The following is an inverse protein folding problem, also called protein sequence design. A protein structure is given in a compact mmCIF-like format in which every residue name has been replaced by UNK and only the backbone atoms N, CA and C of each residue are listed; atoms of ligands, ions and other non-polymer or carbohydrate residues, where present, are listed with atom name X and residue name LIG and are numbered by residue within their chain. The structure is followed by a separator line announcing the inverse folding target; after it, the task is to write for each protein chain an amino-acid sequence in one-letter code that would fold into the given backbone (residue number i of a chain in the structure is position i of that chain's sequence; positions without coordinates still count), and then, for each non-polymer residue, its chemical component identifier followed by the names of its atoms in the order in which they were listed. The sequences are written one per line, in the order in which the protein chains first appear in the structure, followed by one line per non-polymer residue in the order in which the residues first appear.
data_IF_403272407524
#
_entry.id   IF_403272407524
#
_cell.length_a   1.000
_cell.length_b   1.000
_cell.length_c   1.000
_cell.angle_alpha   90.00
_cell.angle_beta   90.00
_cell.angle_gamma   90.00
#
_symmetry.space_group_name_H-M   'P 1'
#
loop_
_entity.id
_entity.type
_entity.pdbx_description
1 polymer ?
#
# COMPACT_ATOMS: atom_id res chain seq x y z
N UNK A 1 32.50 -10.13 8.28
CA UNK A 1 31.06 -10.61 8.05
C UNK A 1 31.27 -10.79 6.08
N UNK A 2 31.81 -12.20 6.01
CA UNK A 2 32.31 -12.24 4.59
C UNK A 2 30.78 -13.05 3.68
N UNK A 3 30.59 -11.85 2.92
CA UNK A 3 29.72 -12.45 2.25
C UNK A 3 29.98 -13.43 0.74
N UNK A 4 29.70 -14.74 1.11
CA UNK A 4 29.95 -15.69 0.01
C UNK A 4 29.42 -15.34 -1.42
N UNK A 5 29.68 -14.52 -1.89
CA UNK A 5 29.02 -14.45 -3.36
C UNK A 5 28.67 -16.36 -4.01
N UNK A 6 27.56 -16.81 -4.14
CA UNK A 6 27.44 -18.03 -5.12
C UNK A 6 27.85 -17.28 -6.46
N UNK A 7 28.67 -17.88 -7.04
CA UNK A 7 28.71 -18.05 -8.75
C UNK A 7 27.72 -18.85 -9.09
N UNK A 8 27.05 -18.69 -10.45
CA UNK A 8 26.19 -19.11 -10.91
C UNK A 8 26.79 -19.91 -11.86
N UNK A 9 27.73 -20.99 -12.08
CA UNK A 9 28.18 -21.86 -13.75
C UNK A 9 26.57 -21.74 -14.37
N UNK A 10 26.95 -22.07 -16.01
CA UNK A 10 25.56 -22.84 -17.23
C UNK A 10 26.25 -23.72 -16.38
N UNK A 11 25.77 -25.03 -15.60
CA UNK A 11 25.22 -26.14 -16.28
C UNK A 11 24.14 -26.73 -16.78
N UNK A 12 24.30 -27.29 -18.10
CA UNK A 12 23.46 -27.19 -19.26
C UNK A 12 22.43 -28.54 -19.13
N UNK A 13 21.69 -28.48 -17.35
CA UNK A 13 20.95 -30.22 -16.58
C UNK A 13 19.84 -29.65 -16.74
N UNK A 14 19.61 -28.13 -16.25
CA UNK A 14 18.43 -27.96 -15.33
C UNK A 14 17.27 -27.27 -16.30
N UNK A 15 16.77 -28.34 -17.15
CA UNK A 15 15.06 -28.06 -17.65
C UNK A 15 14.40 -28.54 -16.86
N UNK A 16 14.45 -28.74 -15.59
CA UNK A 16 13.13 -29.41 -14.90
C UNK A 16 13.28 -28.95 -13.34
N UNK A 17 14.08 -28.29 -13.06
CA UNK A 17 14.40 -28.10 -11.25
C UNK A 17 13.64 -26.97 -10.66
N UNK A 18 12.68 -27.02 -10.03
CA UNK A 18 11.47 -26.24 -9.15
C UNK A 18 12.23 -25.49 -8.64
N UNK A 19 12.31 -24.35 -8.58
CA UNK A 19 12.96 -22.94 -8.46
C UNK A 19 11.73 -22.43 -6.95
N UNK A 20 11.56 -23.22 -5.59
CA UNK A 20 11.58 -22.44 -4.24
C UNK A 20 11.54 -21.32 -4.21
N UNK A 21 10.25 -20.20 -4.09
CA UNK A 21 11.00 -18.74 -3.53
C UNK A 21 9.59 -18.46 -2.60
N UNK A 22 10.46 -18.20 -1.62
CA UNK A 22 9.60 -17.51 -0.38
C UNK A 22 8.53 -16.50 -0.48
N UNK A 23 7.06 -16.51 -0.72
CA UNK A 23 5.91 -15.61 -0.94
C UNK A 23 6.77 -14.40 -0.16
N UNK A 24 7.12 -14.46 0.98
CA UNK A 24 7.58 -13.02 1.20
C UNK A 24 8.72 -12.10 0.96
N UNK A 25 9.68 -12.51 0.19
CA UNK A 25 10.82 -12.15 -0.52
C UNK A 25 10.09 -11.94 -1.69
N UNK A 26 9.60 -12.79 -2.90
CA UNK A 26 8.80 -12.64 -4.00
C UNK A 26 9.09 -10.57 -4.21
N UNK A 27 8.53 -10.05 -3.47
CA UNK A 27 8.45 -8.52 -4.03
C UNK A 27 9.31 -7.79 -4.42
N UNK A 28 10.47 -8.69 -3.32
CA UNK A 28 12.17 -7.64 -3.31
C UNK A 28 13.15 -8.65 -4.86
N UNK A 29 12.19 -9.65 -4.64
CA UNK A 29 13.42 -10.58 -5.79
C UNK A 29 12.58 -10.32 -7.09
N UNK A 30 11.67 -9.56 -7.25
CA UNK A 30 11.25 -8.98 -8.49
C UNK A 30 11.53 -7.09 -8.40
N UNK A 31 12.05 -6.45 -7.46
CA UNK A 31 12.75 -5.54 -7.43
C UNK A 31 14.16 -5.75 -7.86
N UNK A 32 14.70 -6.87 -7.54
CA UNK A 32 15.94 -7.01 -7.70
C UNK A 32 16.33 -7.45 -9.56
N UNK A 33 15.50 -8.19 -9.55
CA UNK A 33 15.11 -8.55 -11.28
C UNK A 33 15.11 -7.37 -12.50
N UNK A 34 13.96 -6.57 -12.18
CA UNK A 34 13.96 -4.98 -12.52
C UNK A 34 15.12 -4.17 -12.38
N UNK A 35 16.10 -4.34 -10.88
CA UNK A 35 16.88 -3.57 -11.62
C UNK A 35 18.35 -3.78 -12.31
N UNK A 36 18.09 -5.57 -12.40
CA UNK A 36 19.22 -6.11 -13.15
C UNK A 36 18.94 -5.48 -14.78
N UNK A 37 17.38 -5.80 -14.99
CA UNK A 37 17.14 -5.49 -16.32
C UNK A 37 17.15 -4.18 -16.72
N UNK A 38 16.93 -2.91 -15.75
CA UNK A 38 16.93 -1.17 -16.24
C UNK A 38 18.72 -0.95 -15.94
N UNK A 39 18.96 0.32 -16.70
CA UNK A 39 19.81 0.91 -17.38
C UNK A 39 19.16 2.65 -16.60
N UNK A 40 20.77 3.46 -16.22
CA UNK A 40 20.47 4.36 -15.88
C UNK A 40 19.43 5.03 -14.84
N UNK A 41 18.70 6.08 -15.20
CA UNK A 41 17.46 6.88 -14.22
C UNK A 41 16.56 5.84 -13.52
N UNK A 42 15.89 4.98 -14.66
CA UNK A 42 15.24 3.93 -14.10
C UNK A 42 15.61 2.75 -13.33
N UNK A 43 17.27 2.16 -13.35
CA UNK A 43 17.45 1.58 -12.01
C UNK A 43 17.80 1.89 -10.89
N UNK A 44 18.49 3.50 -11.04
CA UNK A 44 18.24 4.42 -9.76
C UNK A 44 17.03 4.14 -8.77
N UNK A 45 15.92 4.58 -9.43
CA UNK A 45 14.69 4.68 -9.23
C UNK A 45 14.15 3.43 -8.98
N UNK A 46 14.49 2.28 -9.36
CA UNK A 46 14.10 0.78 -8.78
C UNK A 46 14.84 0.51 -7.92
N UNK A 47 16.21 0.69 -7.39
CA UNK A 47 17.18 0.63 -6.55
C UNK A 47 16.57 1.06 -5.38
N UNK A 48 15.94 2.53 -5.20
CA UNK A 48 15.75 3.34 -4.45
C UNK A 48 14.38 2.66 -3.66
N UNK A 49 13.65 2.19 -4.77
CA UNK A 49 11.87 1.53 -3.94
C UNK A 49 12.21 0.47 -3.15
N UNK A 50 13.09 -0.51 -3.71
CA UNK A 50 13.74 -1.64 -3.63
C UNK A 50 13.97 -1.45 -1.19
N UNK A 51 15.02 -0.50 -1.50
CA UNK A 51 15.49 0.11 -0.30
C UNK A 51 14.49 0.51 0.81
N UNK A 52 13.50 1.28 0.04
CA UNK A 52 12.84 1.96 1.10
C UNK A 52 11.69 0.55 1.48
N UNK A 53 11.33 -0.16 0.42
CA UNK A 53 11.16 -1.46 1.15
C UNK A 53 11.35 -2.12 2.28
N UNK A 54 12.82 -2.14 2.48
CA UNK A 54 13.55 -2.99 3.33
C UNK A 54 13.63 -2.15 4.66
N UNK A 55 12.98 -0.49 4.44
CA UNK A 55 13.24 -0.29 5.83
C UNK A 55 14.26 1.17 5.53
N UNK A 56 14.41 1.07 4.65
CA UNK A 56 15.70 2.56 4.62
C UNK A 56 14.75 3.71 4.82
N UNK A 57 15.95 4.75 5.21
CA UNK A 57 15.25 6.36 5.48
C UNK A 57 14.64 6.93 4.40
N UNK A 58 13.45 7.53 4.07
CA UNK A 58 12.98 7.94 3.52
C UNK A 58 13.71 9.53 3.34
N UNK A 59 13.87 9.98 1.58
CA UNK A 59 14.14 10.89 1.54
C UNK A 59 13.70 12.42 2.39
N UNK A 60 14.64 13.15 2.73
CA UNK A 60 14.32 14.05 3.24
C UNK A 60 13.54 15.10 2.71
N UNK A 61 12.02 15.05 3.03
CA UNK A 61 11.56 16.48 2.32
C UNK A 61 12.01 17.66 2.56
N UNK A 62 11.92 18.74 1.50
CA UNK A 62 12.18 19.98 1.99
C UNK A 62 11.31 20.81 2.18
N UNK A 63 11.39 21.87 2.80
CA UNK A 63 11.05 22.91 3.86
C UNK A 63 9.48 23.45 3.05
N UNK A 64 8.72 23.20 3.38
CA UNK A 64 7.35 23.74 2.12
C UNK A 64 7.07 24.92 2.81
N UNK A 65 6.70 26.27 2.12
CA UNK A 65 6.28 27.07 2.68
C UNK A 65 4.78 26.86 3.01
N UNK A 66 4.47 27.05 4.52
CA UNK A 66 3.33 26.93 5.27
C UNK A 66 2.06 27.30 4.69
N UNK A 67 2.31 28.56 4.00
CA UNK A 67 0.98 29.62 3.26
C UNK A 67 0.62 28.91 1.47
N UNK A 68 1.37 28.48 1.07
CA UNK A 68 1.65 27.55 -0.35
C UNK A 68 0.69 26.09 0.13
N UNK A 69 1.14 25.68 1.11
CA UNK A 69 0.89 24.14 1.45
C UNK A 69 -0.31 24.03 1.79
N UNK A 70 -0.78 25.21 2.46
CA UNK A 70 -2.86 25.53 3.13
C UNK A 70 -3.31 25.86 2.26
N UNK A 71 -2.74 26.75 1.04
CA UNK A 71 -3.39 26.73 -0.46
C UNK A 71 -3.72 25.80 -1.75
N UNK A 72 -2.85 24.49 -1.99
CA UNK A 72 -2.50 23.51 -2.47
C UNK A 72 -3.49 22.43 -1.71
N UNK A 73 -3.70 22.79 -0.61
CA UNK A 73 -4.54 22.10 0.42
C UNK A 73 -6.21 22.28 -0.38
N UNK A 74 -6.48 23.67 0.00
CA UNK A 74 -7.48 24.57 -0.13
C UNK A 74 -7.61 23.72 -1.52
N UNK A 75 -7.11 24.23 -2.54
CA UNK A 75 -7.06 23.84 -4.11
C UNK A 75 -7.83 22.09 -4.52
N UNK A 76 -6.83 21.80 -3.97
CA UNK A 76 -7.13 19.83 -3.92
C UNK A 76 -8.49 19.41 -3.47
N UNK A 77 -9.21 20.34 -2.03
CA UNK A 77 -10.14 20.21 -1.11
C UNK A 77 -11.09 20.34 -2.78
N UNK A 78 -11.15 21.39 -3.33
CA UNK A 78 -12.05 21.84 -4.43
C UNK A 78 -12.11 20.97 -5.83
N UNK A 79 -11.16 20.53 -6.37
CA UNK A 79 -10.85 19.39 -7.34
C UNK A 79 -11.37 18.30 -6.83
N UNK A 80 -11.25 17.74 -5.85
CA UNK A 80 -11.87 16.78 -5.00
C UNK A 80 -13.51 16.86 -5.25
N UNK A 81 -14.07 17.99 -4.76
CA UNK A 81 -15.37 18.21 -4.60
C UNK A 81 -15.92 18.26 -5.69
N UNK A 82 -15.13 19.02 -7.38
CA UNK A 82 -15.87 19.27 -8.37
C UNK A 82 -15.80 17.97 -9.01
N UNK A 83 -14.86 17.11 -8.83
CA UNK A 83 -14.77 15.30 -9.15
C UNK A 83 -16.74 14.71 -8.73
N UNK A 84 -16.93 15.21 -7.55
CA UNK A 84 -18.50 14.51 -7.30
C UNK A 84 -19.27 14.90 -8.08
N UNK A 85 -19.37 15.73 -8.88
CA UNK A 85 -20.33 16.14 -10.28
C UNK A 85 -20.01 14.97 -11.50
N UNK A 86 -19.03 14.52 -12.04
CA UNK A 86 -18.90 13.16 -12.81
C UNK A 86 -18.68 11.93 -11.92
N UNK A 87 -19.76 11.46 -12.10
CA UNK A 87 -20.24 10.14 -12.82
C UNK A 87 -19.47 8.64 -11.39
N UNK A 88 -18.84 8.82 -10.82
CA UNK A 88 -18.00 8.07 -9.88
C UNK A 88 -19.22 7.58 -8.37
N UNK A 89 -19.90 8.89 -8.08
CA UNK A 89 -21.10 8.62 -7.70
C UNK A 89 -22.18 8.12 -7.37
N UNK A 90 -22.35 7.48 -8.49
CA UNK A 90 -23.91 6.74 -8.58
C UNK A 90 -23.78 5.24 -8.11
N UNK A 91 -22.80 5.23 -7.59
CA UNK A 91 -22.65 3.49 -6.63
C UNK A 91 -22.49 4.19 -5.60
N UNK A 92 -22.51 5.08 -4.77
CA UNK A 92 -22.11 5.52 -3.08
C UNK A 92 -23.21 6.26 -2.67
N UNK A 93 -24.35 6.58 -3.28
CA UNK A 93 -25.30 7.54 -3.28
C UNK A 93 -26.60 6.62 -3.03
N UNK A 94 -26.34 5.24 -3.73
CA UNK A 94 -27.48 4.18 -3.37
C UNK A 94 -27.06 3.48 -1.83
N UNK A 95 -26.06 3.35 -1.69
CA UNK A 95 -25.36 3.34 -0.11
C UNK A 95 -25.71 3.98 1.01
N UNK A 96 -25.60 5.41 0.77
CA UNK A 96 -25.67 6.15 1.56
C UNK A 96 -27.25 6.46 1.71
N UNK A 97 -27.86 5.74 0.91
CA UNK A 97 -29.79 6.13 0.90
C UNK A 97 -30.07 4.93 1.73
N UNK A 98 -29.58 3.46 1.30
CA UNK A 98 -30.12 2.54 2.19
C UNK A 98 -29.48 2.43 3.47
N UNK A 99 -29.05 3.38 4.50
CA UNK A 99 -29.10 3.22 6.01
C UNK A 99 -28.04 2.36 6.33
N UNK A 100 -27.46 1.41 5.82
CA UNK A 100 -27.01 0.42 6.60
C UNK A 100 -25.81 0.52 7.09
N UNK A 101 -25.53 1.76 7.39
CA UNK A 101 -24.46 2.60 7.92
C UNK A 101 -24.80 2.76 9.21
N UNK A 102 -26.02 3.71 9.36
CA UNK A 102 -26.49 4.35 10.32
C UNK A 102 -27.32 3.53 11.40
N UNK A 103 -27.74 2.58 11.55
CA UNK A 103 -28.24 1.67 12.59
C UNK A 103 -26.89 1.06 13.03
N UNK A 104 -26.28 0.48 12.73
CA UNK A 104 -24.40 0.06 13.21
C UNK A 104 -23.83 1.05 14.17
N UNK A 105 -24.42 2.27 14.22
CA UNK A 105 -23.71 3.47 14.57
C UNK A 105 -24.25 3.25 16.36
N UNK A 106 -26.23 3.75 15.72
CA UNK A 106 -26.85 4.01 16.83
C UNK A 106 -26.54 2.35 17.94
N UNK A 107 -26.34 1.05 17.30
CA UNK A 107 -26.45 0.09 18.30
C UNK A 107 -24.80 0.28 18.77
N UNK A 108 -23.77 0.59 17.89
CA UNK A 108 -22.60 0.47 18.80
C UNK A 108 -22.70 1.60 20.17
N UNK A 109 -23.38 2.95 20.14
CA UNK A 109 -23.23 4.03 21.51
C UNK A 109 -24.59 3.49 22.12
N UNK A 110 -25.44 2.57 21.77
CA UNK A 110 -26.44 1.92 23.19
C UNK A 110 -25.89 0.81 23.55
N UNK A 111 -24.69 -0.34 23.04
CA UNK A 111 -23.76 -1.36 23.54
C UNK A 111 -22.72 -0.67 24.87
N UNK A 112 -22.26 0.31 23.93
CA UNK A 112 -21.18 1.18 25.05
C UNK A 112 -21.75 1.96 26.38
N UNK A 113 -23.25 2.26 26.11
CA UNK A 113 -24.22 2.84 27.53
C UNK A 113 -24.50 2.21 28.05
N UNK A 114 -24.99 0.63 27.64
CA UNK A 114 -25.54 -0.35 28.33
C UNK A 114 -24.31 -1.32 29.06
N UNK A 115 -22.85 -1.12 29.31
CA UNK A 115 -21.49 -1.88 29.99
C UNK A 115 -21.40 -3.11 28.56
N UNK A 116 -22.44 -3.59 27.33
CA UNK A 116 -21.98 -4.44 26.84
C UNK A 116 -20.89 -4.82 25.79
N UNK A 117 -19.84 -4.57 26.24
CA UNK A 117 -19.05 -4.82 24.69
C UNK A 117 -19.44 -5.37 24.04
N UNK A 118 -19.15 -4.91 22.38
CA UNK A 118 -19.88 -5.86 21.22
C UNK A 118 -18.95 -7.00 21.55
N UNK A 119 -18.87 -8.31 21.70
CA UNK A 119 -18.87 -9.31 21.69
C UNK A 119 -17.96 -9.55 20.49
N UNK A 120 -16.26 -9.37 20.08
CA UNK A 120 -15.47 -9.97 19.57
C UNK A 120 -15.89 -10.96 18.84
N UNK A 121 -16.60 -11.14 17.83
CA UNK A 121 -16.86 -12.87 17.19
C UNK A 121 -16.10 -13.72 17.07
N UNK A 122 -15.89 -14.47 18.75
CA UNK A 122 -15.42 -15.48 18.97
C UNK A 122 -15.44 -16.41 17.47
N UNK A 123 -13.98 -16.69 17.16
CA UNK A 123 -14.11 -17.85 16.04
C UNK A 123 -15.28 -19.54 16.73
N UNK A 124 -15.92 -19.86 15.49
CA UNK A 124 -15.93 -20.97 15.25
C UNK A 124 -15.66 -21.86 14.51
N UNK A 125 -14.78 -22.13 13.87
CA UNK A 125 -14.83 -24.00 13.65
C UNK A 125 -15.63 -24.01 12.59
#
# INVERSE_FOLDING_TARGET
MVSKKRKITPDEEAEDEAYYVSVKDMPFDILRQRIAQSTGAERRAARKELLLKMGAKPEKRSCVNYRQLMEEKKAAKRAAITDYRNERFKKTTLERQLGKHTKSKKSKKRARKLGKRPSAAAGSK
#
